data_IF_982892254043
#
_entry.id   IF_982892254043
#
_cell.length_a   1.000
_cell.length_b   1.000
_cell.length_c   1.000
_cell.angle_alpha   90.00
_cell.angle_beta   90.00
_cell.angle_gamma   90.00
#
_symmetry.space_group_name_H-M   'P 1'
#
loop_
_entity.id
_entity.type
_entity.pdbx_description
1 polymer ?
#
# COMPACT_ATOMS: atom_id res chain seq x y z
N UNK A 1 -22.64 -19.51 20.50
CA UNK A 1 -21.85 -18.23 19.62
C UNK A 1 -20.45 -19.09 18.42
N UNK A 2 -21.31 -18.99 17.39
CA UNK A 2 -20.64 -19.80 16.50
C UNK A 2 -19.52 -19.21 15.30
N UNK A 3 -18.38 -19.45 15.33
CA UNK A 3 -16.83 -19.25 14.85
C UNK A 3 -16.92 -19.74 13.53
N UNK A 4 -16.56 -19.45 12.50
CA UNK A 4 -16.46 -19.89 11.37
C UNK A 4 -15.62 -19.34 10.77
N UNK A 5 -14.14 -20.18 10.27
CA UNK A 5 -12.83 -19.29 9.08
C UNK A 5 -13.08 -20.29 8.24
N UNK A 6 -13.02 -19.66 7.30
CA UNK A 6 -13.00 -20.01 5.50
C UNK A 6 -13.65 -20.78 5.65
N UNK A 7 -14.94 -20.71 5.99
CA UNK A 7 -15.97 -21.85 6.01
C UNK A 7 -16.03 -23.00 7.07
N UNK A 8 -15.23 -23.28 7.59
CA UNK A 8 -14.82 -24.09 8.64
C UNK A 8 -15.47 -23.92 9.87
N UNK A 9 -15.84 -24.55 10.61
CA UNK A 9 -15.88 -24.11 12.50
C UNK A 9 -14.42 -24.29 12.74
N UNK A 10 -14.25 -22.99 13.95
CA UNK A 10 -13.17 -22.61 14.77
C UNK A 10 -12.90 -23.34 15.72
N UNK A 11 -12.23 -23.78 15.95
CA UNK A 11 -11.66 -25.28 17.01
C UNK A 11 -10.93 -24.54 18.19
N UNK A 12 -10.48 -23.62 17.82
CA UNK A 12 -8.98 -22.93 18.62
C UNK A 12 -10.22 -22.34 20.19
N UNK A 13 -9.36 -22.20 20.89
CA UNK A 13 -9.70 -21.96 22.55
C UNK A 13 -10.26 -20.21 22.41
N UNK A 14 -11.32 -19.62 22.94
CA UNK A 14 -11.53 -18.46 22.63
C UNK A 14 -11.85 -18.01 24.31
N UNK A 15 -11.71 -18.39 24.96
CA UNK A 15 -11.90 -18.15 26.96
C UNK A 15 -11.07 -17.09 27.11
N UNK A 16 -10.20 -16.44 26.13
CA UNK A 16 -8.64 -15.33 26.70
C UNK A 16 -9.33 -14.47 25.72
N UNK A 17 -10.56 -14.69 24.97
CA UNK A 17 -10.66 -13.27 23.99
C UNK A 17 -12.19 -12.69 24.11
N UNK A 18 -12.04 -11.12 24.03
CA UNK A 18 -13.10 -10.42 24.79
C UNK A 18 -13.86 -10.06 23.11
N UNK A 19 -13.07 -9.20 22.47
CA UNK A 19 -13.41 -8.93 21.03
C UNK A 19 -13.54 -9.39 20.08
N UNK A 20 -14.17 -8.90 18.74
CA UNK A 20 -13.95 -9.79 17.68
C UNK A 20 -12.48 -9.30 17.01
N UNK A 21 -11.97 -8.10 17.36
CA UNK A 21 -10.37 -7.85 17.21
C UNK A 21 -9.32 -8.82 17.71
N UNK A 22 -9.70 -9.14 18.51
CA UNK A 22 -8.45 -9.91 19.65
C UNK A 22 -8.76 -11.50 18.80
N UNK A 23 -10.18 -11.91 18.32
CA UNK A 23 -10.12 -12.97 17.55
C UNK A 23 -9.78 -13.19 16.27
N UNK A 24 -9.55 -12.16 15.44
CA UNK A 24 -9.13 -11.82 14.38
C UNK A 24 -7.37 -11.53 14.19
N UNK A 25 -7.16 -11.40 15.46
CA UNK A 25 -5.53 -11.36 16.18
C UNK A 25 -5.57 -12.39 16.06
N UNK A 26 -6.09 -13.46 16.62
CA UNK A 26 -6.08 -14.93 17.41
C UNK A 26 -5.70 -15.53 16.05
N UNK A 27 -6.67 -15.86 15.52
CA UNK A 27 -6.41 -16.52 13.98
C UNK A 27 -5.54 -16.08 13.23
N UNK A 28 -4.66 -14.77 12.94
CA UNK A 28 -4.02 -14.03 12.35
C UNK A 28 -2.74 -14.20 12.62
N UNK A 29 -2.43 -14.83 14.27
CA UNK A 29 -1.50 -15.41 14.85
C UNK A 29 -0.92 -16.59 14.84
N UNK A 30 -2.20 -17.40 14.65
CA UNK A 30 -2.16 -19.00 15.21
C UNK A 30 -2.04 -19.63 13.56
N UNK A 31 -2.38 -19.23 12.11
CA UNK A 31 -1.88 -19.46 11.26
C UNK A 31 -0.47 -19.46 11.15
N UNK A 32 -0.47 -20.99 10.78
CA UNK A 32 1.29 -22.04 10.85
C UNK A 32 1.28 -21.00 9.67
N UNK A 33 2.26 -21.75 8.73
CA UNK A 33 3.07 -21.39 7.68
C UNK A 33 2.14 -21.64 6.70
N UNK A 34 1.87 -21.61 5.14
CA UNK A 34 1.74 -20.01 5.08
C UNK A 34 0.75 -19.52 5.77
N UNK A 35 1.72 -17.96 6.17
CA UNK A 35 1.02 -16.90 7.48
C UNK A 35 -0.07 -16.59 6.72
N UNK A 36 -1.40 -16.16 7.39
CA UNK A 36 -2.81 -16.33 6.93
C UNK A 36 -3.09 -14.61 7.71
N UNK A 37 -4.13 -13.73 7.01
CA UNK A 37 -4.34 -12.52 7.38
C UNK A 37 -6.02 -12.46 7.36
N UNK A 38 -6.70 -11.97 8.25
CA UNK A 38 -8.03 -11.90 8.09
C UNK A 38 -8.38 -10.76 7.20
N UNK A 39 -9.08 -10.87 6.11
CA UNK A 39 -9.28 -10.09 5.15
C UNK A 39 -10.93 -9.68 4.86
N UNK A 40 -11.71 -10.26 5.52
CA UNK A 40 -13.46 -10.20 5.43
C UNK A 40 -13.77 -10.75 6.58
N UNK A 41 -14.96 -10.17 7.29
CA UNK A 41 -15.51 -10.41 8.23
C UNK A 41 -17.15 -10.10 8.43
N UNK A 42 -17.77 -10.85 8.58
CA UNK A 42 -18.98 -11.17 8.56
C UNK A 42 -19.86 -11.65 10.05
N UNK A 43 -20.76 -10.94 10.57
CA UNK A 43 -21.31 -10.78 11.95
C UNK A 43 -22.83 -11.54 11.27
N UNK A 44 -23.43 -12.13 12.02
CA UNK A 44 -24.78 -12.72 11.84
C UNK A 44 -25.62 -12.41 10.45
N UNK A 45 -24.71 -12.69 9.67
CA UNK A 45 -24.88 -12.70 8.09
C UNK A 45 -24.78 -11.81 7.53
N UNK A 46 -24.47 -10.59 8.24
CA UNK A 46 -24.25 -8.92 7.63
C UNK A 46 -23.13 -8.74 7.67
N UNK A 47 -22.38 -9.16 6.21
CA UNK A 47 -20.62 -8.58 5.82
C UNK A 47 -20.32 -6.90 6.65
N UNK A 48 -19.19 -6.91 7.33
CA UNK A 48 -18.88 -5.88 8.09
C UNK A 48 -17.96 -4.77 6.79
N UNK A 49 -18.67 -3.66 6.95
CA UNK A 49 -18.31 -3.05 5.90
C UNK A 49 -17.37 -2.20 6.37
N UNK A 50 -15.88 -1.25 5.50
CA UNK A 50 -14.87 -0.76 6.06
C UNK A 50 -15.07 0.51 7.31
N UNK A 51 -16.45 1.16 7.08
CA UNK A 51 -16.82 2.13 7.85
C UNK A 51 -16.98 1.92 8.95
N UNK A 52 -17.52 0.47 9.31
CA UNK A 52 -18.26 -0.11 10.77
C UNK A 52 -17.31 -1.18 11.33
N UNK A 53 -16.06 -1.14 10.52
CA UNK A 53 -14.99 -2.36 11.05
C UNK A 53 -14.53 -1.96 12.42
N UNK A 54 -14.03 -0.91 12.49
CA UNK A 54 -13.33 -0.56 13.77
C UNK A 54 -14.08 -0.45 15.14
N UNK A 55 -15.52 0.11 14.66
CA UNK A 55 -16.56 -0.44 15.78
C UNK A 55 -17.18 -2.06 15.91
N UNK A 56 -16.87 -2.58 14.71
CA UNK A 56 -17.03 -4.35 15.08
C UNK A 56 -15.92 -5.12 15.97
N UNK A 57 -14.71 -4.59 15.04
CA UNK A 57 -13.31 -5.08 16.40
C UNK A 57 -13.17 -4.62 17.46
N UNK A 58 -13.63 -3.77 17.77
CA UNK A 58 -13.66 -2.97 19.55
C UNK A 58 -14.79 -3.78 20.19
N UNK A 59 -16.02 -4.47 19.48
CA UNK A 59 -17.32 -5.23 20.22
C UNK A 59 -16.64 -6.15 20.89
N UNK A 60 -17.56 -7.13 21.77
CA UNK A 60 -17.52 -7.95 22.80
C UNK A 60 -17.54 -9.37 21.52
N UNK A 61 -17.16 -10.21 21.40
CA UNK A 61 -17.45 -11.54 21.08
C UNK A 61 -18.57 -11.95 21.19
N UNK A 62 -19.49 -11.72 22.09
CA UNK A 62 -21.09 -12.38 22.80
C UNK A 62 -22.13 -11.06 22.29
N UNK A 63 -21.47 -10.21 21.72
CA UNK A 63 -22.45 -9.34 20.98
C UNK A 63 -23.49 -10.14 19.84
N UNK A 64 -22.19 -11.31 19.16
CA UNK A 64 -23.12 -12.18 17.96
C UNK A 64 -23.57 -13.64 18.23
N UNK A 65 -24.00 -13.98 17.44
CA UNK A 65 -24.39 -15.22 17.42
C UNK A 65 -23.23 -16.20 16.78
N UNK A 66 -22.93 -15.49 15.60
CA UNK A 66 -22.40 -16.09 14.58
C UNK A 66 -21.43 -14.79 13.79
N UNK A 67 -20.04 -15.70 14.08
CA UNK A 67 -19.22 -14.50 13.58
C UNK A 67 -18.26 -15.50 12.27
N UNK A 68 -18.21 -14.92 11.25
CA UNK A 68 -17.54 -15.63 9.88
C UNK A 68 -16.19 -14.84 9.66
N UNK A 69 -15.41 -15.00 9.39
CA UNK A 69 -13.97 -14.96 9.29
C UNK A 69 -13.66 -15.15 7.62
N UNK A 70 -13.03 -14.57 6.86
CA UNK A 70 -12.00 -14.79 5.61
C UNK A 70 -10.77 -14.15 6.09
N UNK A 71 -10.14 -15.71 5.55
CA UNK A 71 -8.41 -15.31 5.69
C UNK A 71 -7.82 -15.47 4.14
N UNK A 72 -6.88 -14.89 3.51
CA UNK A 72 -5.94 -14.44 2.38
C UNK A 72 -4.44 -15.28 3.21
N UNK A 73 -3.75 -15.93 2.27
CA UNK A 73 -2.20 -15.49 2.00
C UNK A 73 -1.55 -14.87 2.30
N UNK A 74 -1.10 -14.73 3.24
CA UNK A 74 -0.12 -12.65 3.60
C UNK A 74 0.99 -12.46 2.18
N UNK A 75 1.32 -13.96 1.82
CA UNK A 75 1.83 -13.48 0.82
C UNK A 75 1.35 -13.35 -0.20
N UNK A 76 0.42 -13.92 -0.94
CA UNK A 76 -0.53 -13.47 -1.82
C UNK A 76 -1.29 -12.20 -1.78
N UNK A 77 -1.44 -11.83 -0.71
CA UNK A 77 -2.01 -10.60 -0.21
C UNK A 77 -0.69 -9.38 -0.92
N UNK A 78 0.37 -9.22 -0.10
CA UNK A 78 1.40 -8.60 -0.26
C UNK A 78 2.19 -8.63 -2.19
N UNK A 79 1.94 -9.51 -2.70
CA UNK A 79 2.12 -9.90 -4.17
C UNK A 79 1.05 -9.01 -4.83
N UNK A 80 -0.55 -9.03 -4.55
CA UNK A 80 -1.33 -8.22 -5.21
C UNK A 80 -0.94 -6.50 -4.80
N UNK A 81 -0.80 -6.13 -3.47
CA UNK A 81 -0.57 -4.99 -2.96
C UNK A 81 1.02 -4.36 -4.13
N UNK A 82 1.88 -5.21 -3.90
CA UNK A 82 2.85 -4.73 -5.26
C UNK A 82 2.99 -4.64 -6.58
N UNK A 83 2.20 -5.74 -7.16
CA UNK A 83 1.82 -5.24 -8.15
C UNK A 83 0.78 -4.03 -8.68
N UNK A 84 -0.07 -3.97 -7.48
CA UNK A 84 -0.85 -2.50 -7.98
C UNK A 84 -0.25 -1.48 -7.91
N UNK A 85 0.89 -1.60 -6.95
CA UNK A 85 1.78 -0.33 -6.60
C UNK A 85 2.97 -0.04 -7.89
N UNK A 86 2.92 -1.49 -8.63
CA UNK A 86 4.05 -1.15 -9.90
C UNK A 86 3.20 -0.99 -11.15
N UNK A 87 1.68 -1.26 -11.05
CA UNK A 87 1.15 -0.27 -12.14
C UNK A 87 0.67 0.81 -11.99
N UNK A 88 0.83 1.99 -10.50
CA UNK A 88 0.59 2.87 -10.36
C UNK A 88 1.59 3.79 -10.82
N UNK A 89 3.30 3.11 -10.39
CA UNK A 89 3.85 3.50 -10.78
C UNK A 89 4.37 3.63 -12.15
N UNK A 90 3.98 3.07 -13.30
CA UNK A 90 3.76 3.09 -14.62
C UNK A 90 3.12 4.74 -14.85
N UNK A 91 1.93 4.69 -14.19
CA UNK A 91 0.51 5.72 -13.95
C UNK A 91 2.04 7.47 -13.83
N UNK A 92 2.57 7.02 -12.98
CA UNK A 92 3.34 8.28 -11.92
C UNK A 92 4.30 8.33 -13.45
N UNK A 93 4.97 7.93 -14.19
CA UNK A 93 5.95 8.08 -15.30
C UNK A 93 4.84 8.57 -16.40
N UNK A 94 4.13 8.16 -16.46
CA UNK A 94 3.17 8.57 -17.74
C UNK A 94 2.92 9.49 -17.49
N UNK A 95 2.51 10.15 -16.57
CA UNK A 95 2.09 11.50 -15.92
C UNK A 95 3.12 12.61 -15.87
N UNK A 96 4.59 12.07 -15.64
CA UNK A 96 5.54 13.12 -15.26
C UNK A 96 5.88 13.43 -16.86
N UNK A 97 5.95 12.18 -17.90
CA UNK A 97 6.61 11.96 -18.89
C UNK A 97 5.80 13.57 -19.97
N UNK A 98 4.41 13.42 -19.48
CA UNK A 98 3.51 14.05 -20.17
C UNK A 98 3.30 15.57 -19.78
N UNK A 99 3.54 15.86 -18.17
CA UNK A 99 3.84 16.83 -18.23
C UNK A 99 4.95 18.21 -18.18
N UNK A 100 6.13 17.26 -18.74
CA UNK A 100 7.20 17.74 -19.34
C UNK A 100 7.47 17.72 -20.50
N UNK A 101 6.40 16.98 -21.54
CA UNK A 101 6.31 17.64 -22.76
C UNK A 101 5.58 18.74 -22.92
N UNK A 102 4.54 18.71 -22.09
CA UNK A 102 3.77 19.98 -22.01
C UNK A 102 3.82 21.66 -21.83
N UNK A 103 4.64 21.38 -20.35
CA UNK A 103 6.16 22.04 -19.99
C UNK A 103 6.43 22.67 -21.14
N UNK A 104 7.32 22.18 -21.81
CA UNK A 104 7.94 22.46 -22.74
C UNK A 104 7.18 22.95 -24.28
N UNK A 105 6.04 22.57 -24.74
CA UNK A 105 5.24 23.05 -25.09
C UNK A 105 4.50 24.55 -25.19
N UNK A 106 4.85 24.85 -23.89
CA UNK A 106 4.22 26.15 -23.30
C UNK A 106 2.69 26.00 -22.73
N UNK A 107 2.13 24.72 -22.78
CA UNK A 107 1.06 24.17 -22.28
C UNK A 107 0.53 24.17 -20.84
N UNK A 108 0.84 24.98 -20.03
CA UNK A 108 0.86 25.15 -18.45
C UNK A 108 -0.05 24.56 -18.25
N UNK A 109 -1.80 24.91 -18.31
CA UNK A 109 -2.71 24.41 -17.50
C UNK A 109 -2.90 22.76 -17.87
N UNK A 110 -2.90 22.47 -18.81
CA UNK A 110 -2.56 21.14 -19.45
C UNK A 110 -1.46 20.06 -18.15
N UNK A 111 -0.04 20.43 -18.46
CA UNK A 111 0.55 20.25 -17.68
C UNK A 111 0.63 19.86 -16.27
N UNK A 112 -0.21 21.32 -15.78
CA UNK A 112 -0.76 21.27 -14.16
C UNK A 112 -1.66 20.40 -14.18
N UNK A 113 -2.75 19.76 -14.52
CA UNK A 113 -3.71 18.25 -13.94
C UNK A 113 -2.58 17.06 -14.59
N UNK A 114 -1.58 16.91 -15.77
CA UNK A 114 -0.70 15.56 -15.72
C UNK A 114 0.37 15.89 -13.87
N UNK A 115 0.62 16.88 -13.44
CA UNK A 115 1.37 17.10 -12.26
C UNK A 115 0.35 16.67 -11.33
N UNK A 116 -0.63 16.91 -10.92
CA UNK A 116 -1.75 16.49 -10.56
C UNK A 116 -2.04 15.19 -10.02
N UNK A 117 -2.11 14.47 -11.04
CA UNK A 117 -2.73 12.74 -11.18
C UNK A 117 -1.25 12.40 -11.06
N UNK A 118 0.14 13.14 -11.67
CA UNK A 118 1.39 11.99 -10.80
C UNK A 118 1.47 11.86 -9.55
N UNK A 119 1.13 13.23 -8.60
CA UNK A 119 0.97 13.25 -7.27
C UNK A 119 -0.14 12.10 -6.38
N UNK A 120 -1.20 12.41 -6.98
CA UNK A 120 -2.37 11.36 -6.73
C UNK A 120 -1.98 9.78 -7.31
N UNK A 121 -0.99 9.48 -7.92
CA UNK A 121 -1.00 7.93 -8.57
C UNK A 121 0.62 7.56 -7.22
N UNK A 122 1.38 8.93 -6.85
CA UNK A 122 2.72 8.86 -6.38
C UNK A 122 1.69 8.65 -4.87
N UNK A 123 1.34 9.21 -4.35
CA UNK A 123 0.93 9.00 -3.20
C UNK A 123 0.31 7.72 -2.83
N UNK A 124 -0.29 7.29 -3.55
CA UNK A 124 -1.32 5.40 -3.81
C UNK A 124 -0.08 4.52 -3.93
N UNK A 125 1.67 4.48 -4.37
CA UNK A 125 2.21 4.06 -4.61
C UNK A 125 3.09 3.80 -3.28
N UNK A 126 3.36 5.13 -2.85
CA UNK A 126 3.52 5.03 -1.26
C UNK A 126 2.61 4.40 -0.46
N UNK A 127 1.30 4.59 -0.37
CA UNK A 127 0.53 3.68 0.34
C UNK A 127 0.03 2.72 0.43
N UNK A 128 0.64 1.84 -0.79
CA UNK A 128 0.71 0.48 -1.01
C UNK A 128 2.08 -0.19 -0.64
N UNK A 129 3.25 1.00 -0.99
CA UNK A 129 4.36 0.29 0.07
C UNK A 129 4.38 0.39 1.67
N UNK A 130 4.06 1.12 2.44
CA UNK A 130 3.44 1.18 3.46
C UNK A 130 2.48 0.30 4.00
N UNK A 131 1.33 -0.01 4.01
CA UNK A 131 1.00 -1.16 3.76
C UNK A 131 1.46 -2.49 3.75
N UNK A 132 2.83 -2.51 2.60
CA UNK A 132 3.28 -4.07 2.35
C UNK A 132 4.44 -3.87 3.77
N UNK A 133 5.45 -3.14 4.04
CA UNK A 133 5.85 -3.03 5.57
C UNK A 133 5.21 -3.56 6.74
N UNK A 134 3.87 -2.40 7.18
CA UNK A 134 3.25 -2.83 8.49
C UNK A 134 2.98 -4.54 8.41
N UNK A 135 2.22 -5.24 7.02
CA UNK A 135 1.85 -6.23 6.90
C UNK A 135 3.09 -7.48 7.31
N UNK A 136 4.69 -6.77 6.79
CA UNK A 136 5.48 -7.54 6.80
C UNK A 136 5.84 -7.31 8.26
N UNK A 137 5.57 -6.84 9.45
CA UNK A 137 6.22 -6.51 10.59
C UNK A 137 7.46 -5.39 10.50
N UNK A 138 7.72 -4.88 9.46
CA UNK A 138 9.10 -4.22 9.22
C UNK A 138 8.68 -2.88 8.59
N UNK A 139 9.67 -2.07 9.27
CA UNK A 139 10.00 -0.35 8.58
C UNK A 139 10.13 -0.80 7.54
N UNK A 140 9.95 0.83 6.59
CA UNK A 140 10.54 0.59 5.11
C UNK A 140 11.92 0.89 5.31
N UNK A 141 12.56 1.04 6.16
CA UNK A 141 14.50 0.95 6.17
C UNK A 141 14.76 -0.20 6.34
N UNK A 142 13.71 -1.83 6.68
CA UNK A 142 14.35 -2.99 6.61
C UNK A 142 14.08 -3.35 5.34
N UNK A 143 13.30 -3.06 4.49
CA UNK A 143 12.95 -3.38 3.26
C UNK A 143 14.25 -3.31 2.14
N UNK A 144 14.87 -4.07 1.86
CA UNK A 144 15.61 -4.31 0.75
C UNK A 144 15.67 -4.97 -0.80
N UNK A 145 16.39 -4.95 -1.54
CA UNK A 145 16.89 -6.03 -2.54
C UNK A 145 18.29 -6.00 -3.29
N UNK A 146 18.66 -6.83 -2.72
CA UNK A 146 20.26 -6.61 -2.86
C UNK A 146 20.75 -5.97 -2.07
N UNK A 147 21.81 -5.03 -2.54
CA UNK A 147 22.40 -4.11 -1.87
C UNK A 147 21.40 -2.68 -1.62
N UNK A 148 20.29 -2.36 -2.03
CA UNK A 148 19.66 -1.15 -2.47
C UNK A 148 18.13 -1.26 -1.00
N UNK A 149 18.48 -0.33 -0.46
CA UNK A 149 17.56 0.16 0.38
C UNK A 149 16.44 0.61 0.21
N UNK A 150 14.97 0.41 0.48
CA UNK A 150 13.96 0.88 -0.09
C UNK A 150 13.71 2.65 0.72
N UNK A 151 14.02 2.60 1.71
CA UNK A 151 14.53 3.90 2.16
C UNK A 151 15.63 4.92 1.38
N UNK A 152 16.65 4.49 0.96
CA UNK A 152 17.37 5.37 -0.01
C UNK A 152 16.76 5.58 -1.00
N UNK A 153 15.54 5.02 -1.92
CA UNK A 153 15.29 5.07 -3.01
C UNK A 153 13.88 6.09 -2.70
N UNK A 154 13.16 6.12 -1.41
CA UNK A 154 12.21 6.76 -1.23
C UNK A 154 12.91 8.52 -0.78
N UNK A 155 13.82 8.07 0.02
CA UNK A 155 14.53 9.93 0.21
C UNK A 155 15.15 10.54 -1.28
N UNK A 156 15.85 9.54 -2.06
CA UNK A 156 15.71 10.09 -3.53
C UNK A 156 14.63 10.60 -4.05
N UNK A 157 13.68 9.94 -3.72
CA UNK A 157 12.20 10.91 -4.92
C UNK A 157 11.78 11.82 -3.80
N UNK A 158 11.76 11.74 -2.14
CA UNK A 158 11.50 12.95 -1.78
C UNK A 158 11.95 14.28 -1.89
N UNK A 159 13.72 13.95 -2.10
CA UNK A 159 14.58 15.23 -2.87
C UNK A 159 13.78 15.98 -3.77
N UNK A 160 13.94 14.97 -5.03
CA UNK A 160 13.18 15.56 -5.99
C UNK A 160 11.78 15.99 -6.03
N UNK A 161 10.54 15.66 -5.26
CA UNK A 161 9.23 16.09 -5.13
C UNK A 161 9.47 17.07 -4.15
N UNK A 162 10.64 17.41 -2.82
CA UNK A 162 10.39 18.67 -2.54
C UNK A 162 11.20 20.28 -3.40
N UNK A 163 12.22 19.59 -4.26
CA UNK A 163 12.96 20.20 -5.52
C UNK A 163 11.75 20.98 -6.09
N UNK A 164 11.04 19.76 -6.76
CA UNK A 164 9.91 20.11 -7.65
C UNK A 164 8.74 20.91 -7.05
N UNK A 165 8.11 20.92 -5.78
CA UNK A 165 7.39 21.84 -4.91
C UNK A 165 8.22 23.41 -4.77
N UNK A 166 9.48 23.05 -4.78
CA UNK A 166 10.15 24.70 -4.71
C UNK A 166 9.67 25.66 -5.98
N UNK A 167 10.16 24.90 -6.97
CA UNK A 167 10.01 25.74 -8.51
C UNK A 167 8.65 25.75 -8.62
N UNK A 168 7.66 25.29 -8.32
CA UNK A 168 6.34 25.35 -8.30
C UNK A 168 5.84 26.35 -7.85
N UNK A 169 6.37 26.34 -6.76
CA UNK A 169 6.13 27.73 -5.71
C UNK A 169 6.60 29.06 -5.80
N UNK A 170 7.86 28.76 -6.76
CA UNK A 170 8.45 29.84 -7.35
C UNK A 170 8.52 30.17 -8.52
N UNK A 171 7.38 29.73 -9.55
CA UNK A 171 7.06 29.48 -11.00
C UNK A 171 8.17 29.21 -12.02
N UNK A 172 8.81 28.61 -11.18
CA UNK A 172 10.52 28.31 -12.17
C UNK A 172 9.95 27.39 -12.76
N UNK A 173 9.17 27.31 -14.35
CA UNK A 173 8.81 26.79 -15.20
C UNK A 173 10.05 25.84 -16.17
N UNK A 174 10.59 26.17 -15.62
CA UNK A 174 11.78 25.84 -16.85
C UNK A 174 12.82 24.93 -15.71
N UNK A 175 12.80 24.98 -14.16
CA UNK A 175 13.04 24.14 -13.30
C UNK A 175 11.98 22.99 -13.19
N UNK A 176 11.00 23.34 -13.00
CA UNK A 176 9.82 22.14 -12.96
C UNK A 176 10.00 21.55 -14.11
N UNK A 177 10.16 21.52 -15.35
CA UNK A 177 10.73 21.29 -16.95
C UNK A 177 11.69 20.14 -16.57
N UNK A 178 12.84 20.61 -16.14
CA UNK A 178 14.36 19.51 -15.82
C UNK A 178 13.74 19.03 -14.77
N UNK A 179 13.44 19.01 -13.92
CA UNK A 179 13.00 17.78 -12.57
C UNK A 179 12.57 16.97 -13.29
N UNK A 180 11.23 17.31 -13.73
CA UNK A 180 10.32 16.18 -14.39
C UNK A 180 10.86 15.31 -15.63
N UNK A 181 12.09 16.33 -16.31
CA UNK A 181 12.63 15.33 -17.53
C UNK A 181 13.64 14.53 -16.90
N UNK A 182 14.67 15.01 -16.18
CA UNK A 182 16.05 14.24 -16.03
C UNK A 182 16.08 13.86 -14.70
N UNK A 183 15.54 14.94 -13.49
CA UNK A 183 16.20 14.36 -12.53
C UNK A 183 15.65 13.15 -11.64
N UNK A 184 14.09 13.41 -11.94
CA UNK A 184 13.04 12.14 -11.59
C UNK A 184 13.41 10.89 -12.47
N UNK A 185 14.32 10.87 -13.43
CA UNK A 185 14.74 9.44 -14.36
C UNK A 185 14.76 8.34 -12.94
N UNK A 186 16.04 8.45 -12.80
CA UNK A 186 17.10 7.54 -11.83
C UNK A 186 16.15 7.05 -10.85
N UNK A 187 15.38 7.94 -10.01
CA UNK A 187 14.77 7.63 -8.70
C UNK A 187 14.03 6.87 -9.12
N UNK A 188 13.03 6.89 -10.01
CA UNK A 188 11.89 5.75 -10.49
C UNK A 188 12.49 4.61 -11.39
N UNK A 189 13.41 4.58 -11.76
CA UNK A 189 14.20 3.50 -12.51
C UNK A 189 14.82 2.79 -10.91
N UNK A 190 14.65 3.17 -10.19
CA UNK A 190 15.20 2.22 -8.76
C UNK A 190 14.12 1.85 -7.74
N UNK A 191 12.98 2.37 -8.03
CA UNK A 191 11.76 2.18 -7.68
C UNK A 191 11.01 1.04 -8.08
N UNK A 192 11.39 0.89 -9.63
CA UNK A 192 10.89 0.27 -10.24
C UNK A 192 11.40 -1.08 -10.22
N UNK A 193 12.72 -1.08 -10.26
CA UNK A 193 13.90 -2.34 -9.82
C UNK A 193 13.27 -3.12 -8.37
N UNK A 194 13.27 -1.94 -7.87
CA UNK A 194 12.90 -2.22 -6.35
C UNK A 194 11.48 -3.07 -5.68
N UNK A 195 10.61 -2.54 -6.73
CA UNK A 195 8.79 -3.43 -6.67
C UNK A 195 9.18 -4.26 -7.34
N UNK A 196 10.04 -4.81 -8.50
CA UNK A 196 9.77 -5.84 -8.94
C UNK A 196 10.42 -7.31 -8.37
N UNK A 197 11.45 -6.36 -7.44
CA UNK A 197 12.52 -7.43 -6.81
C UNK A 197 11.72 -7.61 -5.23
N UNK A 198 10.77 -7.03 -4.58
CA UNK A 198 9.85 -7.36 -3.75
C UNK A 198 9.29 -8.50 -4.02
N UNK A 199 8.57 -8.26 -5.55
CA UNK A 199 7.03 -8.67 -6.14
C UNK A 199 8.16 -10.15 -5.83
N UNK A 200 9.67 -10.99 -6.37
CA UNK A 200 10.39 -11.74 -6.64
C UNK A 200 10.31 -12.49 -5.37
N UNK A 201 10.35 -11.92 -4.35
CA UNK A 201 10.73 -12.16 -2.84
C UNK A 201 9.16 -12.65 -2.27
N UNK A 202 8.52 -12.00 -2.94
CA UNK A 202 7.04 -12.23 -2.16
C UNK A 202 6.25 -13.56 -2.59
N UNK A 203 6.55 -14.33 -3.88
CA UNK A 203 5.92 -15.68 -4.27
C UNK A 203 6.95 -16.73 -4.38
#
# INVERSE_FOLDING_TARGET
>A
MDIFVDEQPYLGATDDLQTVGDLAGRISRDSGDPRRLVVGLCCDGQLVEPDRLETVLASPLTSYQRIDLQTQPLAALLHGALEQAAALAADVRASRDRAADLLAEGQLQPAMQHLQRFFEAWGKVHESIAVCAEALGCGLDDLAVGDRGLAEVLDSLKTQLADLREALLSQDLVVVGDILRYEMNQPLDDLDALLAGLRSQAG
#
